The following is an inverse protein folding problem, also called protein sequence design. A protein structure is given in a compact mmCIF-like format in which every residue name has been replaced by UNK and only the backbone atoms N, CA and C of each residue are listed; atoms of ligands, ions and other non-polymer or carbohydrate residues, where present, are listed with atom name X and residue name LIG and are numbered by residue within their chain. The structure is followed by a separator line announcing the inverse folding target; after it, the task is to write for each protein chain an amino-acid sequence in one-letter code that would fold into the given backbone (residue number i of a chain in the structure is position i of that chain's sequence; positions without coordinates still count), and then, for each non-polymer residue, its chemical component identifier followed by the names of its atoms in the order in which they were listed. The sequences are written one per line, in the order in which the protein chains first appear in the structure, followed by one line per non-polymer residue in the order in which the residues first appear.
data_IF_895643291696
#
_entry.id   IF_895643291696
#
_cell.length_a   1.000
_cell.length_b   1.000
_cell.length_c   1.000
_cell.angle_alpha   90.00
_cell.angle_beta   90.00
_cell.angle_gamma   90.00
#
_symmetry.space_group_name_H-M   'P 1'
#
loop_
_entity.id
_entity.type
_entity.pdbx_description
1 polymer ?
#
# COMPACT_ATOMS: atom_id res chain seq x y z
N UNK A 1 -9.46 -16.56 15.64
CA UNK A 1 -10.57 -15.96 14.67
C UNK A 1 -9.98 -16.07 13.62
N UNK A 2 -9.69 -16.97 13.05
CA UNK A 2 -8.76 -16.88 11.30
C UNK A 2 -9.99 -16.08 10.45
N UNK A 3 -9.48 -15.11 9.82
CA UNK A 3 -10.73 -14.37 8.47
C UNK A 3 -9.77 -14.87 7.55
N UNK A 4 -10.50 -15.99 7.00
CA UNK A 4 -10.08 -16.69 5.60
C UNK A 4 -10.75 -15.12 4.74
N UNK A 5 -9.61 -14.78 4.02
CA UNK A 5 -10.11 -14.12 2.54
C UNK A 5 -9.95 -14.81 1.32
N UNK A 6 -10.99 -15.59 1.43
CA UNK A 6 -10.49 -16.83 -0.05
C UNK A 6 -12.10 -16.21 -0.47
N UNK A 7 -12.24 -16.33 -1.64
CA UNK A 7 -13.41 -16.80 -2.90
C UNK A 7 -13.90 -15.84 -3.66
N UNK A 8 -13.53 -15.17 -4.98
CA UNK A 8 -14.08 -15.33 -6.50
C UNK A 8 -15.30 -13.95 -6.34
N UNK A 9 -14.54 -13.51 -7.69
CA UNK A 9 -15.24 -13.07 -8.48
C UNK A 9 -14.71 -12.79 -10.38
N UNK A 10 -15.19 -13.89 -10.70
CA UNK A 10 -14.55 -13.93 -11.98
C UNK A 10 -15.79 -13.33 -12.83
N UNK A 11 -15.03 -12.37 -13.22
CA UNK A 11 -15.42 -11.54 -14.48
C UNK A 11 -15.12 -11.96 -15.92
N UNK A 12 -15.96 -12.03 -16.77
CA UNK A 12 -15.63 -12.91 -18.22
C UNK A 12 -14.67 -12.10 -19.20
N UNK A 13 -13.98 -13.19 -19.54
CA UNK A 13 -12.93 -12.98 -20.46
C UNK A 13 -13.63 -12.26 -21.95
N UNK A 14 -14.02 -11.32 -22.10
CA UNK A 14 -13.83 -10.28 -23.51
C UNK A 14 -12.99 -10.96 -24.39
N UNK A 15 -13.37 -11.46 -25.77
CA UNK A 15 -12.95 -12.83 -26.56
C UNK A 15 -12.17 -11.46 -27.77
N UNK A 16 -10.92 -11.47 -28.14
CA UNK A 16 -10.03 -10.80 -29.01
C UNK A 16 -10.62 -11.57 -30.34
N UNK A 17 -10.91 -10.23 -31.07
CA UNK A 17 -11.35 -10.51 -32.60
C UNK A 17 -10.52 -9.64 -33.25
N UNK A 18 -9.63 -10.62 -34.09
CA UNK A 18 -8.51 -9.86 -35.15
C UNK A 18 -9.10 -9.37 -36.16
N UNK A 19 -8.79 -7.91 -36.46
CA UNK A 19 -8.45 -7.68 -38.19
C UNK A 19 -9.84 -7.22 -39.05
N UNK A 20 -9.31 -5.59 -38.62
CA UNK A 20 -10.05 -4.55 -40.28
C UNK A 20 -9.64 -3.44 -39.75
N UNK A 21 -9.06 -2.42 -40.73
CA UNK A 21 -7.98 -1.85 -41.02
C UNK A 21 -9.15 -0.04 -40.49
N UNK A 22 -8.10 0.37 -39.94
CA UNK A 22 -8.71 1.63 -39.14
C UNK A 22 -8.61 2.91 -40.29
N UNK A 23 -10.44 3.45 -40.46
CA UNK A 23 -9.91 5.06 -40.89
C UNK A 23 -9.77 5.85 -39.78
N UNK A 24 -8.72 7.23 -40.21
CA UNK A 24 -8.59 8.05 -39.50
C UNK A 24 -10.09 9.02 -39.42
N UNK A 25 -10.53 9.20 -37.79
CA UNK A 25 -11.12 10.20 -38.05
C UNK A 25 -10.57 11.18 -36.72
N UNK A 26 -10.76 12.69 -36.96
CA UNK A 26 -10.06 13.83 -36.77
C UNK A 26 -10.66 13.97 -35.63
N UNK A 27 -10.04 14.73 -34.31
CA UNK A 27 -10.26 15.22 -32.90
C UNK A 27 -12.06 15.30 -32.01
N UNK A 28 -12.03 14.67 -31.35
CA UNK A 28 -12.86 14.59 -30.56
C UNK A 28 -12.54 15.34 -29.21
N UNK A 29 -12.77 16.55 -28.44
CA UNK A 29 -12.38 16.95 -27.55
C UNK A 29 -12.40 15.71 -26.42
N UNK A 30 -11.75 14.75 -25.72
CA UNK A 30 -11.85 14.13 -24.55
C UNK A 30 -12.84 14.55 -23.75
N UNK A 31 -14.08 13.94 -23.61
CA UNK A 31 -15.18 14.46 -22.33
C UNK A 31 -14.52 13.77 -21.14
N UNK A 32 -14.78 14.47 -20.14
CA UNK A 32 -13.90 13.65 -18.80
C UNK A 32 -15.43 12.65 -18.62
N UNK A 33 -14.46 11.38 -18.50
CA UNK A 33 -15.41 10.33 -18.30
C UNK A 33 -15.94 10.76 -16.49
N UNK A 34 -17.05 11.42 -16.19
CA UNK A 34 -17.04 11.50 -15.00
C UNK A 34 -18.09 9.91 -14.41
N UNK A 35 -17.28 9.43 -13.74
CA UNK A 35 -18.18 8.07 -13.35
C UNK A 35 -18.62 8.10 -12.26
N UNK A 36 -20.17 7.69 -12.60
CA UNK A 36 -21.19 8.20 -11.94
C UNK A 36 -20.68 7.24 -10.57
N UNK A 37 -20.82 7.73 -9.39
CA UNK A 37 -20.55 6.90 -8.05
C UNK A 37 -21.72 5.84 -7.56
N UNK A 38 -21.57 4.67 -7.07
CA UNK A 38 -22.76 3.94 -7.14
C UNK A 38 -23.64 4.27 -6.06
N UNK A 39 -25.04 4.38 -6.15
CA UNK A 39 -25.97 4.60 -5.07
C UNK A 39 -25.16 4.50 -3.93
N UNK A 40 -25.13 5.71 -2.82
CA UNK A 40 -24.75 5.51 -1.50
C UNK A 40 -23.32 5.39 -1.49
N UNK A 41 -22.42 5.48 -2.38
CA UNK A 41 -20.73 5.59 -2.04
C UNK A 41 -20.70 6.93 -1.81
N UNK A 42 -21.40 8.06 -2.18
CA UNK A 42 -20.71 9.06 -2.05
C UNK A 42 -21.19 9.72 -0.50
N UNK A 43 -22.29 9.16 -0.15
CA UNK A 43 -23.23 9.42 1.77
C UNK A 43 -21.63 8.68 2.31
N UNK A 44 -20.98 7.54 1.99
CA UNK A 44 -20.28 6.85 2.53
C UNK A 44 -19.24 7.17 2.63
N UNK A 45 -18.12 8.14 1.87
CA UNK A 45 -17.27 8.60 1.78
C UNK A 45 -17.32 9.95 2.39
N UNK A 46 -18.72 10.50 2.87
CA UNK A 46 -18.65 11.63 3.74
C UNK A 46 -18.55 11.03 5.09
N UNK A 47 -19.38 10.09 5.59
CA UNK A 47 -19.29 9.49 6.48
C UNK A 47 -17.76 9.20 7.00
N UNK A 48 -17.49 8.18 6.75
CA UNK A 48 -15.88 8.43 6.53
C UNK A 48 -14.68 9.16 6.70
N UNK A 49 -14.96 10.42 5.51
CA UNK A 49 -14.28 11.51 5.97
C UNK A 49 -14.55 12.12 7.65
N UNK A 50 -16.07 12.45 7.91
CA UNK A 50 -16.18 12.88 8.85
C UNK A 50 -15.87 11.81 10.41
N UNK A 51 -15.34 10.88 10.12
CA UNK A 51 -15.14 9.94 11.27
C UNK A 51 -13.66 9.59 11.60
N UNK A 52 -12.88 9.62 10.43
CA UNK A 52 -12.00 9.50 10.31
C UNK A 52 -10.95 10.95 10.88
N UNK A 53 -11.70 12.18 10.76
CA UNK A 53 -11.13 13.50 10.95
C UNK A 53 -11.11 13.44 12.08
N UNK A 54 -11.91 13.18 13.26
CA UNK A 54 -11.96 12.98 14.86
C UNK A 54 -10.45 12.17 14.93
N UNK A 55 -9.57 11.25 14.25
CA UNK A 55 -8.58 10.29 14.74
C UNK A 55 -7.21 11.00 14.40
N UNK A 56 -7.51 12.05 15.53
CA UNK A 56 -5.97 12.67 15.69
C UNK A 56 -4.67 11.95 15.79
N UNK A 57 -4.83 10.50 16.65
CA UNK A 57 -3.99 9.54 17.19
C UNK A 57 -4.53 8.38 17.19
N UNK A 58 -3.79 7.27 16.03
CA UNK A 58 -4.21 5.69 16.35
C UNK A 58 -2.84 4.86 16.63
N UNK A 59 -2.83 4.13 17.43
CA UNK A 59 -1.97 2.64 17.13
C UNK A 59 -3.02 1.26 16.88
N UNK A 60 -2.10 0.62 16.97
CA UNK A 60 -2.75 -0.92 16.24
C UNK A 60 -1.35 -1.54 15.90
N UNK A 61 -2.55 -2.83 15.99
CA UNK A 61 -1.25 -4.09 15.25
C UNK A 61 -1.79 -4.90 13.98
N UNK A 62 -0.78 -5.55 12.92
CA UNK A 62 -1.15 -5.48 11.88
C UNK A 62 -0.49 -6.87 11.26
N UNK A 63 -1.09 -7.67 10.57
CA UNK A 63 -0.64 -8.46 9.64
C UNK A 63 -0.85 -8.09 8.30
N UNK A 64 1.20 -8.63 7.77
CA UNK A 64 1.12 -8.38 6.24
C UNK A 64 1.13 -9.55 5.56
N UNK A 65 0.69 -9.74 4.53
CA UNK A 65 1.04 -11.05 3.64
C UNK A 65 1.40 -10.41 2.27
N UNK A 66 2.26 -10.43 1.79
CA UNK A 66 3.16 -10.25 0.44
C UNK A 66 2.97 -11.08 -0.52
N UNK A 67 2.17 -11.43 -1.60
CA UNK A 67 2.15 -12.33 -2.54
C UNK A 67 2.13 -12.66 -3.80
N UNK A 68 3.51 -12.98 -4.06
CA UNK A 68 3.50 -13.63 -5.50
C UNK A 68 2.88 -14.55 -6.52
N UNK A 69 2.79 -14.78 -6.94
CA UNK A 69 1.70 -16.06 -7.99
C UNK A 69 2.88 -16.38 -9.08
N UNK A 70 3.61 -15.53 -9.22
CA UNK A 70 4.71 -16.71 -10.45
C UNK A 70 5.85 -16.78 -9.24
N UNK A 71 6.12 -16.43 -8.78
CA UNK A 71 7.21 -17.55 -7.89
C UNK A 71 6.50 -18.13 -6.89
N UNK A 72 4.97 -18.06 -6.51
CA UNK A 72 4.12 -19.15 -5.46
C UNK A 72 4.66 -18.75 -4.21
N UNK A 73 4.92 -17.77 -4.34
CA UNK A 73 5.99 -17.33 -2.24
C UNK A 73 4.60 -16.49 -1.94
N UNK A 74 4.43 -16.82 -0.61
CA UNK A 74 3.77 -15.39 0.43
C UNK A 74 4.42 -15.18 1.66
N UNK A 75 5.48 -13.81 1.41
CA UNK A 75 6.03 -13.32 2.66
C UNK A 75 4.92 -12.75 3.83
N UNK A 76 5.10 -13.62 4.72
CA UNK A 76 4.44 -12.95 6.16
C UNK A 76 4.95 -11.31 6.93
N UNK A 77 4.46 -10.85 7.78
CA UNK A 77 5.28 -9.69 8.54
C UNK A 77 4.20 -9.91 9.59
N UNK A 78 4.74 -9.57 10.84
CA UNK A 78 3.51 -8.85 12.16
C UNK A 78 3.85 -7.40 11.95
N UNK A 79 3.37 -7.06 12.72
CA UNK A 79 3.61 -5.37 13.28
C UNK A 79 2.74 -4.45 14.25
N UNK A 80 3.72 -3.13 13.98
CA UNK A 80 2.97 -2.47 14.86
C UNK A 80 2.44 -1.16 14.11
N UNK A 81 1.27 -0.39 14.04
CA UNK A 81 1.19 0.83 13.21
C UNK A 81 0.89 2.10 14.58
N UNK A 82 1.63 3.30 14.18
CA UNK A 82 1.54 4.39 14.56
C UNK A 82 1.12 5.60 13.62
N UNK A 83 0.02 6.36 14.10
CA UNK A 83 -0.61 7.60 13.21
C UNK A 83 -0.89 8.33 13.95
N UNK A 84 -0.29 9.98 13.60
CA UNK A 84 -0.66 11.02 14.28
C UNK A 84 -0.90 12.13 13.27
N UNK A 85 -1.85 12.46 13.23
CA UNK A 85 -2.40 13.53 12.37
C UNK A 85 -1.63 15.10 12.36
N UNK A 86 -1.54 15.60 10.93
CA UNK A 86 -1.84 15.78 10.03
C UNK A 86 -1.32 14.12 9.25
N UNK A 87 0.20 13.95 9.14
CA UNK A 87 0.87 13.34 8.35
C UNK A 87 2.14 12.88 8.81
N UNK A 88 2.07 12.31 10.56
CA UNK A 88 2.89 11.49 10.88
C UNK A 88 2.07 9.91 10.52
N UNK A 89 3.32 9.46 10.72
CA UNK A 89 2.86 7.49 10.19
C UNK A 89 4.27 6.51 10.49
N UNK A 90 3.68 5.88 11.11
CA UNK A 90 5.64 4.93 10.98
C UNK A 90 4.45 3.34 11.40
N UNK A 91 5.18 2.38 10.56
CA UNK A 91 4.63 0.71 10.49
C UNK A 91 6.32 0.16 11.10
N UNK A 92 6.10 -0.70 11.81
CA UNK A 92 7.69 -1.53 12.50
C UNK A 92 7.00 -3.12 11.80
N UNK A 93 7.87 -3.08 11.03
CA UNK A 93 7.66 -4.99 10.91
C UNK A 93 8.80 -5.83 11.17
N UNK A 94 7.93 -6.76 11.86
CA UNK A 94 8.89 -7.93 12.20
C UNK A 94 8.50 -9.64 11.52
N UNK A 95 10.09 -10.55 11.75
CA UNK A 95 9.81 -11.47 11.46
C UNK A 95 8.64 -12.35 12.27
N UNK A 96 7.66 -12.74 11.87
CA UNK A 96 6.77 -13.72 12.47
C UNK A 96 7.55 -15.06 13.24
N UNK A 97 7.44 -15.16 14.52
CA UNK A 97 8.13 -16.19 15.20
C UNK A 97 7.76 -17.46 14.64
N UNK A 98 6.99 -17.77 13.91
CA UNK A 98 6.35 -19.42 13.28
C UNK A 98 5.77 -18.82 12.21
N UNK A 99 6.00 -19.67 11.15
CA UNK A 99 6.07 -19.35 9.66
C UNK A 99 4.91 -20.58 9.65
N UNK A 100 3.95 -21.69 8.62
CA UNK A 100 3.58 -22.41 8.54
C UNK A 100 4.27 -23.19 8.03
N UNK A 101 4.63 -24.50 7.84
CA UNK A 101 5.57 -25.26 7.13
C UNK A 101 5.39 -25.74 5.41
N UNK A 102 3.78 -26.02 5.50
CA UNK A 102 2.78 -26.43 4.57
C UNK A 102 2.50 -25.44 3.78
N UNK A 103 2.73 -25.50 2.15
CA UNK A 103 2.18 -24.37 1.24
C UNK A 103 0.58 -23.97 1.75
N UNK A 104 0.39 -22.31 1.53
CA UNK A 104 -0.58 -22.18 2.36
C UNK A 104 -1.44 -22.18 0.71
N UNK A 105 -2.59 -22.85 0.31
CA UNK A 105 -3.58 -22.55 -0.58
C UNK A 105 -4.65 -21.79 -0.66
N UNK A 106 -4.36 -20.65 -1.75
CA UNK A 106 -5.26 -19.77 -2.17
C UNK A 106 -6.09 -19.96 -3.23
N UNK A 107 -7.11 -20.39 -3.39
CA UNK A 107 -8.06 -20.69 -4.72
C UNK A 107 -7.09 -22.08 -5.20
N UNK A 108 -6.86 -21.97 -6.18
CA UNK A 108 -6.09 -23.02 -7.21
C UNK A 108 -4.77 -22.84 -6.87
N UNK A 109 -4.08 -22.08 -6.14
CA UNK A 109 -2.76 -21.53 -6.14
C UNK A 109 -2.17 -22.01 -4.68
N UNK A 110 -0.54 -22.94 -5.00
CA UNK A 110 0.11 -22.93 -3.46
C UNK A 110 0.98 -22.37 -3.43
N UNK A 111 0.87 -21.54 -2.10
CA UNK A 111 2.25 -20.43 -2.25
C UNK A 111 3.15 -21.05 -0.82
N UNK A 112 4.36 -20.96 -0.93
CA UNK A 112 5.38 -21.39 0.07
C UNK A 112 5.51 -20.56 0.74
N UNK A 113 5.11 -20.43 2.11
CA UNK A 113 5.13 -19.26 3.27
C UNK A 113 6.64 -19.20 3.66
N UNK A 114 6.99 -17.67 4.00
CA UNK A 114 8.43 -17.35 3.94
C UNK A 114 8.20 -16.47 5.21
N UNK A 115 9.02 -16.35 6.05
CA UNK A 115 9.10 -14.87 6.99
C UNK A 115 9.68 -13.41 6.12
N UNK A 116 9.01 -12.44 6.04
CA UNK A 116 9.61 -11.13 5.82
C UNK A 116 11.05 -10.91 6.20
N UNK A 117 11.21 -9.90 6.03
CA UNK A 117 12.07 -8.66 6.78
C UNK A 117 12.22 -8.16 7.50
N UNK A 118 12.97 -7.62 8.71
CA UNK A 118 12.44 -6.72 10.03
C UNK A 118 12.80 -5.11 9.13
N UNK A 119 12.16 -4.57 9.27
CA UNK A 119 11.60 -3.61 8.33
C UNK A 119 11.26 -2.13 9.33
N UNK A 120 11.34 -1.03 9.12
CA UNK A 120 10.51 0.38 9.73
C UNK A 120 10.28 0.89 8.27
N UNK A 121 9.49 1.65 8.51
CA UNK A 121 8.59 2.61 7.53
C UNK A 121 8.13 4.26 8.44
N UNK A 122 8.58 5.11 8.45
CA UNK A 122 8.34 6.20 9.15
C UNK A 122 8.36 7.48 8.23
N UNK A 123 7.29 8.36 8.60
CA UNK A 123 7.19 9.28 8.09
C UNK A 123 6.82 10.52 9.33
N UNK A 124 7.59 11.16 9.28
CA UNK A 124 7.64 12.59 9.86
C UNK A 124 7.31 13.55 10.02
N UNK A 125 6.12 13.87 8.74
CA UNK A 125 5.28 14.75 8.24
C UNK A 125 6.40 15.42 7.19
N UNK A 126 7.78 15.23 7.38
CA UNK A 126 8.83 15.83 6.09
C UNK A 126 9.47 15.16 5.60
N UNK A 127 9.84 14.19 5.63
CA UNK A 127 10.77 13.37 5.97
C UNK A 127 10.09 11.49 5.99
N UNK A 128 10.57 10.75 5.01
CA UNK A 128 10.01 9.36 5.06
C UNK A 128 11.46 8.61 5.24
N UNK A 129 11.93 7.69 5.87
CA UNK A 129 12.62 6.69 6.26
C UNK A 129 11.75 5.39 6.04
N UNK A 130 13.14 4.92 5.29
CA UNK A 130 12.15 3.21 5.05
C UNK A 130 13.75 2.49 5.21
N UNK A 131 13.12 1.57 6.28
CA UNK A 131 15.08 0.89 7.08
C UNK A 131 15.14 -0.51 7.10
N UNK A 132 15.37 -1.03 6.50
CA UNK A 132 15.85 -2.55 6.71
C UNK A 132 16.90 -2.89 7.71
N UNK A 133 16.65 -3.23 8.78
CA UNK A 133 16.99 -3.54 10.24
C UNK A 133 18.29 -5.49 10.45
N UNK A 134 17.62 -5.96 8.83
CA UNK A 134 18.47 -7.01 8.76
C UNK A 134 19.73 -6.04 8.05
N UNK A 135 19.63 -5.59 7.30
CA UNK A 135 20.65 -5.20 6.30
C UNK A 135 21.47 -3.82 6.93
N UNK A 136 20.49 -3.18 7.99
CA UNK A 136 21.07 -1.77 8.70
C UNK A 136 21.31 -0.95 7.67
N UNK A 137 20.50 -0.95 6.64
CA UNK A 137 20.46 -0.17 5.45
C UNK A 137 19.06 1.01 5.50
N UNK A 138 19.05 1.48 5.09
CA UNK A 138 18.26 2.52 5.24
C UNK A 138 17.81 3.56 3.94
N UNK A 139 16.83 4.18 3.28
CA UNK A 139 16.23 5.13 2.30
C UNK A 139 15.68 6.63 2.99
N UNK A 140 16.13 7.32 2.11
CA UNK A 140 15.67 8.65 2.96
C UNK A 140 14.86 9.58 1.46
N UNK A 141 14.09 10.01 2.14
CA UNK A 141 12.71 11.01 0.98
C UNK A 141 12.76 12.02 1.77
N UNK A 142 13.06 13.13 1.31
CA UNK A 142 12.11 14.32 2.21
C UNK A 142 10.91 15.01 1.31
N UNK A 143 10.24 15.44 1.91
CA UNK A 143 8.85 15.84 1.46
C UNK A 143 8.53 17.16 1.11
N UNK A 144 8.89 17.40 -0.28
CA UNK A 144 8.68 19.01 -0.22
C UNK A 144 7.40 19.83 0.34
N UNK A 145 7.78 21.21 1.01
CA UNK A 145 6.76 21.74 1.45
C UNK A 145 5.31 21.79 0.62
N UNK A 146 4.96 21.37 -0.02
CA UNK A 146 3.86 21.65 -0.25
C UNK A 146 2.95 20.92 -0.51
N UNK A 147 3.84 19.43 -0.39
CA UNK A 147 2.85 18.31 0.12
C UNK A 147 3.16 17.98 1.65
N UNK A 148 3.72 18.38 2.15
CA UNK A 148 3.31 18.50 4.07
C UNK A 148 1.90 18.74 4.48
N UNK A 149 1.16 18.17 5.27
CA UNK A 149 0.08 17.86 5.82
C UNK A 149 -0.71 17.46 5.04
N UNK A 150 -0.35 16.99 3.53
CA UNK A 150 -0.94 16.40 2.82
C UNK A 150 -1.19 14.79 2.98
N UNK A 151 -2.05 14.10 3.06
CA UNK A 151 -1.98 12.69 3.68
C UNK A 151 -0.98 11.89 3.28
N UNK A 152 -0.89 11.03 4.22
CA UNK A 152 0.85 10.28 3.96
C UNK A 152 0.97 9.29 1.89
N UNK A 153 1.30 10.24 1.68
CA UNK A 153 0.91 10.25 -0.08
C UNK A 153 1.68 8.79 -0.45
N UNK A 154 2.64 8.48 0.42
CA UNK A 154 3.19 7.29 -0.19
C UNK A 154 3.39 6.02 0.68
N UNK A 155 2.80 5.56 1.85
CA UNK A 155 2.48 4.53 2.41
C UNK A 155 1.16 3.14 1.61
N UNK A 156 0.76 2.55 1.75
CA UNK A 156 -0.39 1.58 1.44
C UNK A 156 -1.08 2.38 2.45
N UNK A 157 -1.39 3.01 3.20
CA UNK A 157 -1.96 4.16 4.21
C UNK A 157 -2.56 5.46 4.00
N UNK A 158 -2.44 5.72 2.86
CA UNK A 158 -2.95 7.24 2.21
C UNK A 158 -4.68 7.12 2.55
N UNK A 159 -5.21 6.10 2.75
CA UNK A 159 -6.26 5.65 2.80
C UNK A 159 -6.33 5.51 3.96
N UNK A 160 -5.50 5.51 5.62
CA UNK A 160 -6.29 4.90 6.46
C UNK A 160 -7.10 6.34 7.01
N UNK A 161 -6.52 7.69 7.33
CA UNK A 161 -6.89 8.43 8.33
C UNK A 161 -7.06 9.88 6.88
N UNK A 162 -7.71 10.76 7.30
CA UNK A 162 -7.70 12.45 6.49
C UNK A 162 -7.55 12.67 5.14
N UNK A 163 -8.39 11.09 4.05
CA UNK A 163 -8.56 11.89 2.59
C UNK A 163 -9.71 12.50 2.43
N UNK A 164 -9.97 13.42 2.49
CA UNK A 164 -11.45 14.15 1.97
C UNK A 164 -12.38 13.39 0.68
N UNK A 165 -13.72 12.96 0.95
CA UNK A 165 -13.98 12.32 0.01
C UNK A 165 -14.23 12.70 -1.73
N UNK A 166 -14.08 14.32 -1.30
CA UNK A 166 -13.72 14.83 -2.66
C UNK A 166 -12.44 14.32 -3.18
N UNK A 167 -11.63 14.06 -3.03
CA UNK A 167 -10.02 13.91 -3.42
C UNK A 167 -10.14 12.90 -3.74
N UNK A 168 -10.79 11.66 -3.03
CA UNK A 168 -11.00 10.30 -2.93
C UNK A 168 -12.41 9.98 -4.62
N UNK A 169 -12.84 10.89 -4.34
CA UNK A 169 -13.67 10.73 -6.16
C UNK A 169 -12.89 11.17 -7.08
N UNK A 170 -11.99 12.74 -7.03
CA UNK A 170 -11.52 13.07 -8.49
C UNK A 170 -10.55 11.95 -8.56
N UNK A 171 -9.80 10.95 -7.89
CA UNK A 171 -8.68 10.84 -7.90
C UNK A 171 -8.73 8.84 -8.38
N UNK A 172 -10.08 8.12 -7.74
CA UNK A 172 -10.75 6.77 -8.10
C UNK A 172 -11.60 6.60 -8.42
N UNK A 173 -11.90 5.74 -9.26
CA UNK A 173 -12.91 4.78 -9.38
C UNK A 173 -13.48 4.19 -8.75
N UNK A 174 -14.75 4.41 -8.02
CA UNK A 174 -14.72 3.23 -7.10
C UNK A 174 -16.31 2.52 -7.23
N UNK A 175 -16.02 1.27 -6.19
CA UNK A 175 -17.14 0.21 -6.58
C UNK A 175 -17.59 -0.09 -4.95
N UNK A 176 -18.69 -0.95 -4.74
CA UNK A 176 -18.74 -1.77 -3.44
C UNK A 176 -18.19 -2.67 -3.85
N UNK A 177 -17.28 -3.33 -2.88
CA UNK A 177 -16.70 -5.24 -3.24
C UNK A 177 -17.85 -5.75 -2.65
N UNK A 178 -17.51 -7.14 -2.91
CA UNK A 178 -17.92 -8.03 -2.61
C UNK A 178 -18.59 -8.58 -1.26
N UNK A 179 -17.76 -8.02 0.29
CA UNK A 179 -17.88 -8.06 1.62
C UNK A 179 -18.55 -7.00 2.00
N UNK A 180 -18.99 -5.96 0.83
CA UNK A 180 -19.75 -4.86 1.31
C UNK A 180 -21.16 -5.56 2.18
N UNK A 181 -21.31 -5.01 3.95
CA UNK A 181 -22.31 -5.75 4.36
C UNK A 181 -22.48 -4.86 5.70
N UNK A 182 -22.81 -3.51 5.42
CA UNK A 182 -23.31 -2.47 6.58
C UNK A 182 -23.65 -3.21 7.70
N UNK A 183 -25.13 -4.25 7.42
CA UNK A 183 -25.92 -4.51 7.94
C UNK A 183 -25.29 -5.71 9.29
N UNK A 184 -24.21 -6.52 8.29
CA UNK A 184 -23.24 -7.24 9.58
C UNK A 184 -21.81 -6.69 9.62
N UNK A 185 -21.85 -5.27 9.87
CA UNK A 185 -20.57 -4.63 10.21
C UNK A 185 -19.59 -4.41 9.30
N UNK A 186 -19.73 -4.93 7.95
CA UNK A 186 -18.68 -4.68 7.30
C UNK A 186 -19.06 -3.50 5.96
N UNK A 187 -17.99 -2.36 5.43
CA UNK A 187 -18.07 -1.73 4.49
C UNK A 187 -16.45 -2.07 3.15
N UNK A 188 -16.60 -2.78 2.39
CA UNK A 188 -15.79 -3.16 1.58
C UNK A 188 -15.98 -2.06 0.16
N UNK A 189 -14.84 -0.89 0.13
CA UNK A 189 -15.01 -0.11 -0.75
C UNK A 189 -13.48 -0.57 -1.94
N UNK A 190 -13.77 -0.76 -2.90
CA UNK A 190 -12.70 -1.20 -4.47
C UNK A 190 -12.24 0.19 -4.90
N UNK A 191 -11.26 0.47 -4.92
CA UNK A 191 -10.57 2.05 -5.75
C UNK A 191 -9.88 1.44 -6.62
N UNK A 192 -9.58 2.09 -7.82
CA UNK A 192 -9.01 2.35 -8.84
C UNK A 192 -8.35 3.35 -9.43
N UNK A 193 -7.45 3.30 -9.35
CA UNK A 193 -6.41 4.97 -9.75
C UNK A 193 -6.83 5.46 -11.15
N UNK A 194 -7.83 6.60 -10.98
CA UNK A 194 -7.72 6.87 -12.80
C UNK A 194 -6.76 7.82 -13.48
N UNK A 195 -5.79 8.12 -12.10
CA UNK A 195 -4.24 8.83 -13.22
C UNK A 195 -3.43 7.99 -13.26
N UNK A 196 -2.61 8.06 -15.02
CA UNK A 196 -1.84 7.12 -15.26
C UNK A 196 -0.50 7.26 -14.57
N UNK A 197 0.10 8.39 -13.91
CA UNK A 197 1.23 8.33 -13.12
C UNK A 197 1.08 6.90 -11.51
N UNK A 198 -0.60 7.13 -11.37
CA UNK A 198 -0.58 5.93 -10.22
C UNK A 198 -1.04 5.17 -10.54
N UNK A 199 -0.87 4.80 -11.98
CA UNK A 199 -1.86 3.29 -12.17
C UNK A 199 -0.19 2.54 -12.79
N UNK A 200 0.75 3.23 -12.44
CA UNK A 200 1.62 2.60 -12.45
C UNK A 200 2.43 2.01 -11.42
N UNK A 201 1.99 2.37 -10.53
CA UNK A 201 2.18 1.77 -8.93
C UNK A 201 1.33 0.32 -8.42
N UNK A 202 -0.18 0.61 -8.63
CA UNK A 202 -0.47 -0.60 -8.30
C UNK A 202 -2.17 -0.35 -9.42
N UNK A 203 -2.90 -1.17 -9.62
CA UNK A 203 -4.45 -1.52 -10.10
C UNK A 203 -5.32 -1.03 -9.29
N UNK A 204 -5.51 -1.66 -8.46
CA UNK A 204 -6.54 -1.43 -7.51
C UNK A 204 -6.04 -1.44 -6.32
N UNK A 205 -7.00 -0.84 -5.50
CA UNK A 205 -6.87 -1.09 -3.65
C UNK A 205 -8.54 -1.44 -3.05
N UNK A 206 -8.55 -2.36 -2.33
CA UNK A 206 -9.63 -2.77 -1.62
C UNK A 206 -9.34 -2.61 -0.28
N UNK A 207 -10.55 -2.11 0.59
CA UNK A 207 -10.21 -1.41 1.77
C UNK A 207 -11.45 -1.94 2.13
N UNK A 208 -11.29 -2.80 3.34
CA UNK A 208 -12.15 -3.15 4.37
C UNK A 208 -12.26 -2.02 5.45
N UNK A 209 -13.33 -1.77 5.81
CA UNK A 209 -13.92 -0.67 7.53
C UNK A 209 -15.16 -1.66 8.27
N UNK A 210 -14.67 -1.50 9.32
CA UNK A 210 -15.95 -1.84 9.98
C UNK A 210 -17.05 -0.14 10.10
N UNK A 211 -18.28 -1.20 10.02
CA UNK A 211 -19.00 0.24 9.64
C UNK A 211 -19.94 0.73 10.80
N UNK A 212 -18.95 0.44 11.98
CA UNK A 212 -19.71 1.37 13.21
C UNK A 212 -18.52 2.35 13.17
N UNK A 213 -17.12 2.06 13.40
CA UNK A 213 -15.83 3.20 13.62
C UNK A 213 -15.37 3.72 12.10
N UNK A 214 -15.80 2.83 11.27
CA UNK A 214 -14.85 3.31 9.55
C UNK A 214 -13.29 3.30 10.25
N UNK A 215 -12.97 2.47 10.94
CA UNK A 215 -11.91 2.29 10.84
C UNK A 215 -11.35 0.74 10.04
N UNK A 216 -9.93 1.01 8.99
CA UNK A 216 -10.00 0.03 8.57
C UNK A 216 -9.13 -1.33 9.36
N UNK A 217 -10.26 -2.10 8.91
CA UNK A 217 -10.02 -3.57 9.21
C UNK A 217 -9.20 -4.41 8.51
N UNK A 218 -9.18 -4.36 7.48
CA UNK A 218 -8.27 -4.94 6.07
C UNK A 218 -7.97 -3.94 5.00
N UNK A 219 -6.54 -3.94 4.54
CA UNK A 219 -6.63 -3.17 2.99
C UNK A 219 -5.88 -4.33 2.01
N UNK A 220 -5.93 -4.34 0.69
CA UNK A 220 -5.08 -5.12 -0.50
C UNK A 220 -5.17 -4.05 -1.54
N UNK A 221 -3.64 -4.40 -1.76
CA UNK A 221 -3.19 -3.84 -2.79
C UNK A 221 -2.74 -4.80 -4.16
N UNK A 222 -3.48 -4.82 -5.33
CA UNK A 222 -3.13 -5.26 -6.11
C UNK A 222 -2.09 -4.87 -7.27
N UNK A 223 -0.72 -5.33 -7.27
CA UNK A 223 0.11 -4.61 -8.08
C UNK A 223 0.03 -4.27 -9.56
N UNK A 224 0.88 -4.10 -10.53
CA UNK A 224 0.71 -3.61 -11.72
C UNK A 224 0.57 -4.41 -12.34
N UNK A 225 1.26 -5.94 -12.48
CA UNK A 225 1.22 -7.02 -13.37
C UNK A 225 -0.02 -8.41 -13.21
N UNK A 226 -0.55 -7.44 -11.53
CA UNK A 226 -1.24 -8.28 -11.05
C UNK A 226 -1.33 -9.81 -10.71
N UNK A 227 -0.02 -10.33 -10.85
CA UNK A 227 0.69 -11.20 -10.14
C UNK A 227 1.30 -10.84 -8.78
N UNK A 228 1.03 -9.75 -7.83
CA UNK A 228 1.51 -9.23 -6.81
C UNK A 228 0.34 -8.97 -6.01
N UNK A 229 0.33 -9.23 -4.86
CA UNK A 229 -0.95 -8.63 -4.02
C UNK A 229 -0.10 -8.58 -2.40
N UNK A 230 -0.97 -7.45 -1.83
CA UNK A 230 -0.34 -6.91 -0.59
C UNK A 230 -1.38 -6.70 0.37
N UNK A 231 -1.69 -7.32 1.32
CA UNK A 231 -2.93 -7.87 1.88
C UNK A 231 -2.37 -6.91 3.66
N UNK A 232 -2.51 -5.98 4.14
CA UNK A 232 -2.34 -5.94 5.16
C UNK A 232 -3.71 -6.23 6.05
N UNK A 233 -3.13 -6.78 7.81
CA UNK A 233 -5.03 -7.09 8.13
C UNK A 233 -4.70 -6.31 9.74
N UNK A 234 -5.66 -5.31 10.04
CA UNK A 234 -5.39 -4.55 11.22
C UNK A 234 -6.33 -5.72 12.28
N UNK A 235 -5.44 -5.90 13.34
CA UNK A 235 -5.91 -7.28 14.17
C UNK A 235 -6.58 -6.11 15.55
N UNK A 236 -5.51 -5.19 16.30
CA UNK A 236 -5.98 -4.19 17.11
C UNK A 236 -6.21 -3.00 16.52
N UNK A 237 -7.20 -1.70 17.00
CA UNK A 237 -7.57 -0.58 17.03
C UNK A 237 -7.13 0.07 18.49
N UNK A 238 -6.10 0.81 19.06
CA UNK A 238 -6.73 1.58 20.06
C UNK A 238 -6.48 3.12 20.28
N UNK A 239 -7.52 3.51 20.06
CA UNK A 239 -7.57 4.74 19.45
C UNK A 239 -7.34 5.82 21.04
N UNK A 240 -7.37 5.02 21.96
CA UNK A 240 -6.92 5.98 23.59
C UNK A 240 -5.72 5.84 24.38
N UNK A 241 -4.48 5.97 23.44
CA UNK A 241 -3.54 5.91 23.95
C UNK A 241 -2.17 6.20 23.10
N UNK A 242 -1.38 6.93 23.33
CA UNK A 242 0.03 6.67 23.16
C UNK A 242 0.86 6.45 24.66
N UNK A 243 1.31 5.79 25.49
CA UNK A 243 1.85 5.84 26.83
C UNK A 243 2.24 6.90 26.70
N UNK A 244 2.63 7.73 27.61
CA UNK A 244 3.71 8.99 27.98
C UNK A 244 5.26 8.28 27.76
N UNK A 245 5.71 7.91 26.53
CA UNK A 245 7.00 7.71 26.05
C UNK A 245 7.59 9.04 25.82
N UNK A 246 8.66 9.23 27.04
CA UNK A 246 9.20 10.48 26.95
C UNK A 246 9.80 10.58 25.02
N UNK A 247 9.91 9.77 24.40
CA UNK A 247 10.15 9.73 23.05
C UNK A 247 9.23 9.52 21.57
N UNK A 248 8.79 10.77 21.00
CA UNK A 248 7.76 10.44 20.24
C UNK A 248 8.40 9.02 18.79
N UNK A 249 6.95 8.27 19.23
CA UNK A 249 7.26 6.99 17.77
C UNK A 249 8.04 7.37 16.56
N UNK A 250 8.19 8.71 16.52
CA UNK A 250 8.32 9.29 14.85
C UNK A 250 10.12 9.56 14.75
N UNK A 251 10.63 9.47 16.10
CA UNK A 251 12.18 10.06 15.67
C UNK A 251 12.51 8.92 15.24
N UNK A 252 12.98 9.34 14.25
CA UNK A 252 13.92 8.74 13.39
C UNK A 252 15.61 9.13 13.54
N UNK A 253 15.98 8.87 15.14
CA UNK A 253 17.52 9.18 15.04
C UNK A 253 17.96 7.36 14.90
N UNK A 254 19.08 7.12 13.68
CA UNK A 254 19.23 5.99 13.21
C UNK A 254 20.66 5.91 14.31
N UNK A 255 21.05 4.71 14.53
CA UNK A 255 22.34 4.19 15.80
C UNK A 255 23.40 4.74 14.35
N UNK A 256 24.53 4.98 14.44
CA UNK A 256 25.79 5.80 13.67
C UNK A 256 26.07 4.14 13.12
N UNK A 257 25.75 2.97 12.97
CA UNK A 257 25.91 1.67 12.21
C UNK A 257 25.12 1.46 10.99
N UNK A 258 23.87 2.35 10.78
CA UNK A 258 22.92 2.30 9.36
C UNK A 258 23.55 2.99 8.37
N UNK A 259 23.20 2.32 7.59
CA UNK A 259 24.31 2.65 6.44
C UNK A 259 23.22 3.53 5.38
N UNK A 260 22.92 4.84 4.68
CA UNK A 260 22.23 5.31 3.99
C UNK A 260 22.59 4.84 2.45
N UNK A 261 21.28 4.18 1.74
CA UNK A 261 21.49 3.82 0.38
C UNK A 261 21.14 4.72 -0.19
N UNK A 262 19.76 5.31 -0.47
CA UNK A 262 19.32 6.29 -1.07
C UNK A 262 19.24 7.75 -0.68
N UNK A 263 19.18 8.63 -0.84
CA UNK A 263 18.97 9.76 -0.30
C UNK A 263 18.30 11.10 -1.31
N UNK A 264 16.62 10.87 -1.70
CA UNK A 264 16.16 11.31 -2.31
C UNK A 264 15.82 12.33 -2.25
N UNK A 265 15.66 14.19 -2.90
CA UNK A 265 14.74 14.89 -3.05
C UNK A 265 13.27 14.15 -3.55
N UNK A 266 12.40 14.10 -2.95
CA UNK A 266 10.96 13.60 -3.46
C UNK A 266 10.71 14.13 -4.84
N UNK A 267 10.61 13.20 -6.06
CA UNK A 267 10.72 13.86 -7.43
C UNK A 267 9.46 14.73 -6.95
N UNK A 268 9.38 15.95 -7.90
CA UNK A 268 8.81 16.83 -8.19
C UNK A 268 7.29 16.33 -8.82
N UNK A 269 7.22 14.78 -8.97
CA UNK A 269 5.88 14.32 -9.62
C UNK A 269 5.31 13.63 -8.15
N UNK A 270 4.00 13.62 -8.83
CA UNK A 270 2.87 13.41 -8.16
C UNK A 270 3.01 12.14 -7.67
N UNK A 271 3.16 11.57 -6.00
CA UNK A 271 2.98 10.50 -5.80
C UNK A 271 3.47 9.35 -6.58
N UNK A 272 4.76 8.97 -6.17
CA UNK A 272 5.64 7.62 -6.78
C UNK A 272 6.09 7.06 -5.67
N UNK A 273 5.50 6.41 -5.90
CA UNK A 273 5.49 5.18 -4.55
C UNK A 273 6.73 4.50 -4.57
N UNK A 274 7.39 4.31 -3.98
CA UNK A 274 8.26 3.50 -3.42
C UNK A 274 8.32 2.16 -3.52
N UNK A 275 8.78 1.21 -4.64
CA UNK A 275 8.34 -0.58 -4.68
C UNK A 275 8.25 -0.77 -3.09
N UNK A 276 7.25 -1.50 -2.44
CA UNK A 276 7.89 -1.99 -1.23
C UNK A 276 8.94 -3.00 -1.43
N UNK A 277 9.76 -2.76 -0.87
CA UNK A 277 11.01 -3.66 -0.45
C UNK A 277 12.02 -4.03 -1.48
N UNK A 278 12.09 -3.69 -2.68
CA UNK A 278 12.95 -4.27 -3.67
C UNK A 278 13.73 -3.21 -3.77
N UNK A 279 14.77 -3.71 -2.98
CA UNK A 279 16.14 -2.35 -3.90
C UNK A 279 16.65 -2.93 -5.06
N UNK A 280 16.66 -1.74 -5.99
CA UNK A 280 17.12 -1.67 -7.05
C UNK A 280 18.05 -2.60 -7.67
N UNK A 281 17.86 -3.81 -8.32
CA UNK A 281 19.39 -4.93 -8.21
C UNK A 281 20.65 -3.78 -8.44
N UNK A 282 21.28 -3.83 -8.28
CA UNK A 282 22.77 -3.27 -9.23
C UNK A 282 23.10 -4.10 -10.43
N UNK A 283 23.16 -3.38 -11.38
CA UNK A 283 23.20 -3.75 -12.60
C UNK A 283 24.39 -4.75 -12.60
N UNK A 284 24.20 -6.29 -12.45
CA UNK A 284 26.39 -6.92 -13.00
C UNK A 284 26.60 -5.87 -13.66
N UNK A 285 27.39 -5.15 -14.05
CA UNK A 285 27.87 -4.19 -14.86
C UNK A 285 29.44 -5.41 -14.78
N UNK A 286 29.68 -6.05 -16.02
CA UNK A 286 30.48 -6.16 -16.84
C UNK A 286 32.01 -6.17 -16.05
N UNK A 287 32.48 -7.93 -15.64
CA UNK A 287 33.62 -8.45 -15.44
C UNK A 287 34.82 -7.68 -16.65
N UNK A 288 35.64 -7.01 -16.53
CA UNK A 288 36.64 -6.31 -17.83
C UNK A 288 37.48 -7.76 -17.48
N UNK A 289 37.97 -7.84 -19.02
CA UNK A 289 38.56 -8.55 -19.36
C UNK A 289 40.04 -8.48 -18.50
N UNK A 290 40.63 -8.84 -17.70
CA UNK A 290 42.01 -8.96 -17.32
C UNK A 290 42.51 -9.87 -18.39
N UNK A 291 43.53 -8.89 -18.68
CA UNK A 291 44.74 -9.02 -19.99
C UNK A 291 46.13 -9.52 -18.58
N UNK A 292 46.36 -11.05 -19.22
CA UNK A 292 47.38 -10.61 -18.52
C UNK A 292 48.05 -11.93 -19.64
N UNK A 293 49.25 -12.36 -20.58
CA UNK A 293 49.84 -13.19 -21.02
C UNK A 293 51.02 -13.01 -20.45
N UNK A 294 51.72 -14.50 -20.50
CA UNK A 294 53.02 -15.09 -20.23
C UNK A 294 54.04 -14.06 -19.39
N UNK A 295 54.66 -14.76 -18.14
CA UNK A 295 55.86 -15.36 -18.36
C UNK A 295 56.15 -16.61 -17.44
#
# INVERSE_FOLDING_TARGET
MSVTFAQEATIPRVANNAGAPIPSRTGGAATPVQSQLPPGMAALLQTWEQHSASVNRLEGSFERYDYDSVFRVEKRAIGNYYFEAPDKGRMDFLKPKEIPQEPHQVGDIKYQVQADYNQSWICTGDLILDINHDEKTYNRVQIPPEFRGENIVNSPLPFLFGMKAKVIQERYLLAFGSMHDPANGRVHIVAAPLMEAQRREYRRAEVLLDAKTYLPTAVKLFGTSGSKETVYVFTKHDPRRLPWVPTSPFRGSMPNSYKLLDDIAAPQQQGAMIPNGQLPRVAEGDVPPGRTQIR
#
